data_IF_578783081677
#
_entry.id   IF_578783081677
#
_cell.length_a   1.000
_cell.length_b   1.000
_cell.length_c   1.000
_cell.angle_alpha   90.00
_cell.angle_beta   90.00
_cell.angle_gamma   90.00
#
_symmetry.space_group_name_H-M   'P 1'
#
loop_
_entity.id
_entity.type
_entity.pdbx_description
1 polymer ?
#
# COMPACT_ATOMS: atom_id res chain seq x y z
N UNK A 1 14.41 -12.08 -12.29
CA UNK A 1 13.11 -12.26 -11.09
C UNK A 1 12.58 -11.19 -11.44
N UNK A 2 11.25 -11.24 -11.53
CA UNK A 2 10.26 -9.59 -12.37
C UNK A 2 10.10 -8.87 -10.92
N UNK A 3 9.80 -7.52 -11.42
CA UNK A 3 9.58 -6.83 -10.75
C UNK A 3 8.46 -7.37 -10.08
N UNK A 4 8.66 -7.04 -8.27
CA UNK A 4 7.19 -6.91 -7.78
C UNK A 4 6.24 -6.13 -8.18
N UNK A 5 5.67 -5.56 -9.22
CA UNK A 5 5.30 -4.41 -9.99
C UNK A 5 4.20 -4.93 -11.10
N UNK A 6 2.84 -4.90 -10.76
CA UNK A 6 2.20 -5.34 -12.17
C UNK A 6 1.33 -4.24 -12.71
N UNK A 7 0.88 -4.36 -13.80
CA UNK A 7 -0.26 -3.55 -14.84
C UNK A 7 0.81 -2.68 -15.44
N UNK A 8 -0.24 -1.79 -16.03
CA UNK A 8 1.13 -0.54 -17.36
C UNK A 8 0.82 0.86 -16.66
N UNK A 9 1.88 1.20 -16.31
CA UNK A 9 1.45 2.84 -15.99
C UNK A 9 0.79 3.80 -16.63
N UNK A 10 -0.43 4.32 -15.95
CA UNK A 10 -1.53 5.35 -16.60
C UNK A 10 -0.39 6.86 -16.56
N UNK A 11 -0.09 7.16 -17.82
CA UNK A 11 0.38 8.35 -17.47
C UNK A 11 -0.41 9.01 -18.96
N UNK A 12 -0.39 10.30 -18.87
CA UNK A 12 -0.87 11.59 -19.52
C UNK A 12 -0.92 10.80 -21.27
N UNK A 13 0.75 10.36 -21.61
CA UNK A 13 -0.22 9.40 -22.79
C UNK A 13 -0.77 8.10 -23.40
N UNK A 14 -1.40 7.64 -21.57
CA UNK A 14 -2.51 6.59 -21.50
C UNK A 14 -3.71 7.51 -22.08
N UNK A 15 -3.68 8.74 -21.23
CA UNK A 15 -5.24 9.42 -20.90
C UNK A 15 -5.32 9.99 -22.29
N UNK A 16 -3.94 10.64 -23.15
CA UNK A 16 -4.95 11.22 -24.66
C UNK A 16 -5.03 10.35 -25.39
N UNK A 17 -5.34 9.07 -25.34
CA UNK A 17 -5.48 7.73 -25.98
C UNK A 17 -7.41 7.63 -25.43
N UNK A 18 -8.37 8.38 -24.28
CA UNK A 18 -8.68 8.39 -24.10
C UNK A 18 -9.93 9.47 -25.30
N UNK A 19 -11.24 9.46 -25.15
CA UNK A 19 -11.70 10.77 -26.09
C UNK A 19 -11.85 11.90 -25.56
N UNK A 20 -12.09 11.69 -23.85
CA UNK A 20 -12.51 12.65 -22.95
C UNK A 20 -10.83 13.54 -22.82
N UNK A 21 -9.65 13.03 -23.65
CA UNK A 21 -8.68 13.88 -23.05
C UNK A 21 -7.69 14.15 -24.71
N UNK A 22 -8.60 13.47 -25.41
CA UNK A 22 -7.71 13.87 -26.54
C UNK A 22 -7.15 15.31 -27.44
N UNK A 23 -8.20 15.66 -27.00
CA UNK A 23 -7.36 17.58 -27.15
C UNK A 23 -6.68 18.25 -25.80
N UNK A 24 -6.89 17.32 -24.82
CA UNK A 24 -6.17 17.97 -23.55
C UNK A 24 -4.72 18.10 -23.38
N UNK A 25 -4.93 19.51 -23.17
CA UNK A 25 -3.11 20.12 -23.18
C UNK A 25 -2.89 20.16 -21.83
N UNK A 26 -3.54 20.20 -20.36
CA UNK A 26 -3.59 20.66 -19.45
C UNK A 26 -3.90 19.51 -18.40
N UNK A 27 -3.42 18.13 -18.59
CA UNK A 27 -3.92 17.25 -18.16
C UNK A 27 -2.80 16.57 -16.70
N UNK A 28 -3.76 17.30 -15.67
CA UNK A 28 -3.49 16.96 -14.58
C UNK A 28 -3.18 15.67 -13.71
N UNK A 29 -2.86 15.78 -12.56
CA UNK A 29 -2.67 14.31 -11.83
C UNK A 29 -3.29 13.91 -11.13
N UNK A 30 -4.45 15.06 -10.88
CA UNK A 30 -5.92 14.58 -10.23
C UNK A 30 -6.73 13.54 -11.39
N UNK A 31 -6.40 14.28 -12.56
CA UNK A 31 -6.78 13.21 -14.10
C UNK A 31 -6.43 11.78 -14.10
N UNK A 32 -5.51 11.94 -13.80
CA UNK A 32 -4.19 10.17 -13.83
C UNK A 32 -4.83 9.89 -12.86
N UNK A 33 -4.81 10.51 -11.62
CA UNK A 33 -5.58 9.64 -10.68
C UNK A 33 -6.73 9.34 -10.63
N UNK A 34 -7.37 9.76 -11.28
CA UNK A 34 -9.22 9.55 -11.56
C UNK A 34 -8.88 8.06 -12.52
N UNK A 35 -8.06 8.12 -13.48
CA UNK A 35 -8.35 7.02 -14.13
C UNK A 35 -7.68 5.91 -13.65
N UNK A 36 -6.25 6.18 -12.82
CA UNK A 36 -5.64 5.11 -12.26
C UNK A 36 -6.88 4.40 -11.52
N UNK A 37 -7.83 5.34 -11.02
CA UNK A 37 -8.97 4.57 -9.79
C UNK A 37 -9.99 3.73 -10.27
N UNK A 38 -10.21 4.33 -11.65
CA UNK A 38 -11.56 3.52 -12.00
C UNK A 38 -10.59 2.12 -13.17
N UNK A 39 -9.39 2.19 -13.48
CA UNK A 39 -8.60 0.96 -14.04
C UNK A 39 -8.10 -0.07 -12.85
N UNK A 40 -8.25 0.41 -11.92
CA UNK A 40 -7.56 -0.75 -10.85
C UNK A 40 -7.83 -2.23 -10.83
N UNK A 41 -8.76 -2.73 -11.54
CA UNK A 41 -9.06 -3.91 -12.08
C UNK A 41 -9.04 -4.23 -13.75
N UNK A 42 -8.57 -3.42 -14.07
CA UNK A 42 -8.59 -3.53 -16.06
C UNK A 42 -7.47 -4.89 -16.09
N UNK A 43 -7.05 -5.11 -16.97
CA UNK A 43 -5.97 -5.94 -17.48
C UNK A 43 -5.47 -7.16 -16.75
N UNK A 44 -6.31 -7.63 -15.99
CA UNK A 44 -5.89 -8.74 -15.48
C UNK A 44 -4.98 -8.31 -13.79
N UNK A 45 -4.14 -6.99 -14.07
CA UNK A 45 -3.42 -6.56 -13.34
C UNK A 45 -2.78 -7.21 -11.36
N UNK A 46 -4.61 -7.11 -11.10
CA UNK A 46 -4.60 -7.57 -9.97
C UNK A 46 -4.50 -9.50 -9.76
N UNK A 47 -5.14 -9.75 -10.84
CA UNK A 47 -4.58 -11.41 -10.65
C UNK A 47 -3.67 -11.85 -10.54
N UNK A 48 -2.69 -11.21 -11.57
CA UNK A 48 -1.23 -11.54 -12.12
C UNK A 48 -0.47 -10.89 -10.31
N UNK A 49 -0.78 -10.05 -9.46
CA UNK A 49 -0.06 -9.58 -8.43
C UNK A 49 -0.65 -10.77 -7.36
N UNK A 50 -1.57 -11.18 -6.91
CA UNK A 50 -2.56 -12.66 -6.64
C UNK A 50 -1.70 -13.51 -6.77
N UNK A 51 -1.63 -14.13 -7.87
CA UNK A 51 -0.60 -15.30 -8.40
C UNK A 51 0.76 -15.24 -7.89
N UNK A 52 1.40 -14.07 -7.91
CA UNK A 52 2.50 -13.85 -7.53
C UNK A 52 2.66 -13.58 -6.36
N UNK A 53 1.68 -13.72 -5.38
CA UNK A 53 1.76 -13.72 -4.10
C UNK A 53 1.18 -15.10 -3.15
N UNK A 54 0.98 -15.75 -4.09
CA UNK A 54 0.40 -17.39 -3.98
C UNK A 54 1.53 -17.69 -3.63
N UNK A 55 2.14 -17.70 -5.15
CA UNK A 55 3.92 -18.40 -5.45
C UNK A 55 4.58 -18.18 -4.43
N UNK A 56 4.78 -16.63 -3.86
CA UNK A 56 5.43 -16.34 -2.46
C UNK A 56 4.95 -17.31 -1.40
N UNK A 57 3.74 -17.55 -0.94
CA UNK A 57 3.20 -18.24 0.01
C UNK A 57 3.45 -19.78 0.11
N UNK A 58 3.85 -20.16 -0.93
CA UNK A 58 4.04 -21.65 -1.76
C UNK A 58 5.57 -21.68 -1.19
N UNK A 59 5.82 -20.92 -1.43
CA UNK A 59 8.26 -21.04 -0.90
C UNK A 59 8.07 -20.50 0.37
N UNK A 60 7.72 -19.43 0.87
CA UNK A 60 7.75 -19.12 2.26
C UNK A 60 8.07 -20.68 3.26
N UNK A 61 7.65 -20.94 3.83
CA UNK A 61 8.44 -22.24 4.79
C UNK A 61 7.42 -22.39 6.00
N UNK A 62 6.45 -21.38 5.84
CA UNK A 62 6.32 -21.07 7.33
C UNK A 62 4.62 -20.81 7.06
N UNK A 63 3.88 -21.34 8.48
CA UNK A 63 2.24 -21.27 8.53
C UNK A 63 1.74 -19.67 8.99
N UNK A 64 2.50 -18.89 9.02
CA UNK A 64 1.50 -17.42 9.03
C UNK A 64 2.87 -16.21 8.68
N UNK A 65 1.61 -15.40 7.46
CA UNK A 65 2.51 -14.33 6.62
C UNK A 65 0.90 -13.21 6.47
N UNK A 66 2.02 -12.06 5.87
CA UNK A 66 0.59 -11.09 5.24
C UNK A 66 1.01 -11.03 4.18
N UNK A 67 -0.02 -11.18 3.31
CA UNK A 67 -0.09 -11.04 1.39
C UNK A 67 -0.32 -9.82 1.15
N UNK A 68 0.83 -8.73 0.81
CA UNK A 68 0.27 -7.18 0.65
C UNK A 68 0.70 -6.66 -0.24
N UNK A 69 -0.51 -6.31 -1.47
CA UNK A 69 -0.89 -5.38 -2.03
C UNK A 69 -1.32 -4.24 -2.04
N UNK A 70 -0.71 -3.19 -2.86
CA UNK A 70 -0.54 -1.43 -2.81
C UNK A 70 -0.73 -1.09 -4.03
N UNK A 71 -1.69 -0.74 -4.35
CA UNK A 71 -2.14 0.17 -5.94
C UNK A 71 -1.86 1.90 -5.70
N UNK A 72 -1.25 2.11 -6.28
CA UNK A 72 -0.87 3.33 -6.39
C UNK A 72 -1.93 4.31 -7.28
N UNK A 73 -2.86 4.70 -7.13
CA UNK A 73 -3.82 6.11 -7.81
C UNK A 73 -3.54 7.34 -7.46
N UNK A 74 -2.64 7.37 -7.29
CA UNK A 74 -1.95 9.29 -6.95
C UNK A 74 -1.51 9.91 -7.42
N UNK A 75 -2.03 9.53 -8.88
CA UNK A 75 -1.44 10.58 -9.95
C UNK A 75 -0.42 10.31 -10.59
N UNK A 76 0.82 10.23 -9.65
CA UNK A 76 2.39 9.88 -9.71
C UNK A 76 3.29 8.38 -9.51
N UNK A 77 3.98 8.24 -9.07
CA UNK A 77 4.96 7.47 -8.99
C UNK A 77 5.14 7.63 -7.48
N UNK A 78 4.95 6.81 -6.93
CA UNK A 78 5.34 6.60 -5.54
C UNK A 78 6.77 5.58 -5.21
N UNK A 79 7.58 5.96 -4.10
CA UNK A 79 8.80 5.24 -3.98
C UNK A 79 8.83 4.71 -2.62
N UNK A 80 9.51 3.72 -2.31
CA UNK A 80 10.11 3.03 -1.35
C UNK A 80 10.46 4.41 -0.45
N UNK A 81 10.97 4.88 1.52
CA UNK A 81 11.51 5.35 1.37
C UNK A 81 11.80 4.81 2.70
N UNK A 82 11.16 3.78 3.93
CA UNK A 82 11.41 3.24 4.68
C UNK A 82 10.42 2.33 5.25
N UNK A 83 11.37 1.44 6.11
CA UNK A 83 9.69 0.41 6.31
C UNK A 83 10.28 0.01 8.09
N UNK A 84 9.21 -0.60 8.88
CA UNK A 84 9.56 -0.99 10.63
C UNK A 84 8.90 -2.70 9.99
N UNK A 85 9.74 -3.21 10.70
CA UNK A 85 8.78 -4.85 11.28
C UNK A 85 9.17 -5.42 12.56
N UNK A 86 8.06 -4.58 13.35
CA UNK A 86 7.82 -5.07 14.70
C UNK A 86 7.88 -6.62 14.81
N UNK A 87 7.04 -7.37 13.87
CA UNK A 87 7.00 -8.92 14.36
C UNK A 87 7.46 -9.57 12.99
N UNK A 88 8.04 -10.39 12.91
CA UNK A 88 8.33 -10.84 11.42
C UNK A 88 9.52 -10.36 10.92
N UNK A 89 9.51 -10.67 9.16
CA UNK A 89 10.28 -9.93 8.32
C UNK A 89 9.90 -9.86 6.87
N UNK A 90 10.00 -9.47 6.06
CA UNK A 90 10.24 -9.47 4.57
C UNK A 90 10.11 -10.81 3.81
N UNK A 91 9.46 -11.32 3.35
CA UNK A 91 9.81 -13.03 2.64
C UNK A 91 10.57 -13.11 1.26
N UNK A 92 10.86 -13.89 0.15
CA UNK A 92 11.74 -14.37 -0.24
C UNK A 92 12.17 -12.95 -1.64
N UNK A 93 10.83 -12.05 -1.85
CA UNK A 93 10.80 -10.49 -2.73
C UNK A 93 10.88 -9.37 -1.74
N UNK A 94 12.11 -8.60 -2.34
CA UNK A 94 11.91 -7.38 -1.56
C UNK A 94 10.35 -6.33 -1.59
N UNK A 95 10.20 -5.74 -0.75
CA UNK A 95 9.34 -4.37 -1.08
C UNK A 95 9.22 -4.05 -2.46
N UNK A 96 8.39 -3.64 -3.54
CA UNK A 96 8.49 -2.69 -4.30
C UNK A 96 9.10 -1.35 -4.09
N UNK A 97 10.26 -0.86 -4.75
CA UNK A 97 10.45 0.32 -4.89
C UNK A 97 10.41 1.15 -5.30
N UNK A 98 9.74 1.05 -6.32
CA UNK A 98 9.08 2.48 -7.47
C UNK A 98 7.64 1.73 -7.45
N UNK A 99 6.66 2.50 -7.47
CA UNK A 99 4.99 1.83 -8.22
C UNK A 99 4.57 2.94 -8.45
N UNK A 100 4.33 2.75 -10.09
CA UNK A 100 3.49 3.84 -10.96
C UNK A 100 2.52 4.21 -10.74
N UNK A 101 1.61 5.24 -11.08
CA UNK A 101 0.14 5.29 -10.98
C UNK A 101 -0.25 4.41 -12.38
N UNK A 102 -1.55 3.42 -11.46
CA UNK A 102 -2.07 2.67 -12.45
C UNK A 102 -1.69 1.43 -12.06
N UNK A 103 -0.75 0.81 -11.26
CA UNK A 103 -0.08 0.07 -11.18
C UNK A 103 -0.16 -0.55 -9.83
N UNK A 104 -0.05 -2.06 -9.56
CA UNK A 104 0.02 -3.00 -8.34
C UNK A 104 1.47 -3.23 -8.06
N UNK A 105 1.71 -3.13 -6.31
CA UNK A 105 2.76 -3.48 -6.12
C UNK A 105 2.66 -4.60 -5.29
N UNK A 106 2.91 -5.66 -4.80
CA UNK A 106 3.28 -6.78 -4.30
C UNK A 106 4.45 -7.42 -3.33
N UNK A 107 4.08 -7.89 -2.01
CA UNK A 107 4.79 -8.08 -1.04
C UNK A 107 4.73 -9.20 0.08
N UNK A 108 4.77 -9.96 0.34
CA UNK A 108 4.66 -10.89 1.36
C UNK A 108 5.62 -10.43 2.47
N UNK A 109 4.70 -10.58 3.49
CA UNK A 109 5.79 -10.19 5.30
C UNK A 109 5.62 -11.80 5.99
N UNK A 110 6.43 -12.10 6.53
CA UNK A 110 6.03 -13.35 7.16
C UNK A 110 6.48 -13.18 8.50
N UNK A 111 6.05 -14.28 9.30
CA UNK A 111 6.60 -14.78 10.70
C UNK A 111 7.37 -15.07 10.78
N UNK A 112 8.44 -14.51 11.91
CA UNK A 112 9.94 -15.06 12.30
C UNK A 112 9.71 -16.27 13.31
N UNK A 113 10.66 -16.97 13.64
CA UNK A 113 10.23 -17.58 14.55
C UNK A 113 11.74 -17.35 15.56
N UNK A 114 11.68 -17.49 16.84
CA UNK A 114 10.40 -17.15 17.51
C UNK A 114 10.23 -16.10 17.56
N UNK A 115 8.43 -16.33 17.21
CA UNK A 115 7.87 -15.13 16.96
C UNK A 115 6.67 -14.93 16.28
N UNK A 116 5.22 -14.54 17.10
CA UNK A 116 4.09 -15.57 16.67
C UNK A 116 3.68 -14.69 15.18
N UNK A 117 3.54 -13.22 15.25
CA UNK A 117 3.14 -12.69 14.68
C UNK A 117 4.20 -12.19 13.12
N UNK A 118 3.13 -11.62 12.16
CA UNK A 118 3.40 -10.70 11.04
C UNK A 118 2.98 -9.60 11.56
N UNK A 119 3.84 -8.45 11.38
CA UNK A 119 3.62 -7.28 12.09
C UNK A 119 4.95 -6.12 11.39
N UNK A 120 3.78 -5.48 10.60
CA UNK A 120 5.11 -4.38 9.88
C UNK A 120 4.04 -3.20 9.14
N UNK A 121 4.95 -2.36 8.59
CA UNK A 121 4.88 -1.09 7.80
C UNK A 121 5.68 -0.71 6.88
N UNK A 122 5.28 -0.37 5.97
CA UNK A 122 5.53 0.25 4.50
C UNK A 122 5.36 2.01 4.43
N UNK A 123 6.57 2.61 3.94
CA UNK A 123 6.38 3.92 3.92
C UNK A 123 7.03 4.63 2.05
N UNK A 124 5.41 4.91 1.70
CA UNK A 124 5.86 5.31 0.51
C UNK A 124 6.08 6.76 0.26
N UNK A 125 6.86 7.41 -0.27
CA UNK A 125 6.90 9.44 -0.62
C UNK A 125 6.12 9.68 -1.87
N UNK A 126 5.29 10.25 -2.30
CA UNK A 126 4.39 10.78 -2.95
C UNK A 126 4.53 11.72 -3.71
N UNK A 127 3.33 12.36 -3.84
CA UNK A 127 2.92 13.88 -3.64
C UNK A 127 1.29 13.86 -3.52
N UNK A 128 1.17 15.00 -3.03
CA UNK A 128 -0.40 15.71 -2.69
C UNK A 128 -0.92 16.10 -3.99
N UNK A 129 -2.29 16.54 -4.11
CA UNK A 129 -2.77 17.29 -5.24
C UNK A 129 -2.01 18.49 -5.62
N UNK A 130 -1.47 19.33 -4.89
CA UNK A 130 -0.70 20.51 -5.23
C UNK A 130 0.43 19.85 -6.00
N UNK A 131 1.33 19.09 -5.79
CA UNK A 131 2.40 18.58 -6.41
C UNK A 131 3.55 18.27 -5.28
N UNK A 132 3.19 18.88 -3.82
CA UNK A 132 3.71 19.00 -2.90
C UNK A 132 4.63 17.24 -1.96
N UNK A 133 5.73 16.72 -2.19
CA UNK A 133 6.17 15.94 -1.39
C UNK A 133 5.46 15.57 0.14
N UNK A 134 5.24 13.93 -0.13
CA UNK A 134 4.14 13.60 1.42
C UNK A 134 4.82 11.99 1.54
N UNK A 135 4.66 11.89 2.64
CA UNK A 135 4.96 10.14 3.13
C UNK A 135 3.62 9.87 3.62
N UNK A 136 3.60 8.42 2.99
CA UNK A 136 2.25 7.43 3.14
C UNK A 136 2.69 6.15 3.49
N UNK A 137 1.88 5.77 4.94
CA UNK A 137 2.18 4.88 5.16
C UNK A 137 1.28 3.88 5.71
N UNK A 138 1.62 2.44 5.25
CA UNK A 138 0.95 1.69 5.57
C UNK A 138 1.30 0.78 6.86
N UNK A 139 0.02 0.05 7.28
CA UNK A 139 1.01 -1.00 8.47
C UNK A 139 -0.74 -1.85 8.62
N UNK A 140 0.32 -3.26 9.23
CA UNK A 140 -0.64 -4.58 9.20
C UNK A 140 -0.10 -5.29 10.66
N UNK A 141 -1.27 -5.58 11.26
CA UNK A 141 -0.92 -6.87 12.40
C UNK A 141 -1.52 -7.88 11.66
N UNK A 142 -0.62 -9.30 11.98
CA UNK A 142 -1.16 -10.08 11.85
C UNK A 142 -1.32 -11.66 12.33
N UNK A 143 -1.32 -11.05 13.96
CA UNK A 143 -1.44 -12.22 15.04
C UNK A 143 -1.65 -13.79 14.78
N UNK A 144 -1.32 -14.57 15.03
CA UNK A 144 -1.07 -16.37 15.38
C UNK A 144 -2.50 -16.79 16.00
N UNK A 145 -2.12 -15.87 17.09
CA UNK A 145 -3.98 -16.22 17.75
C UNK A 145 -5.43 -15.91 17.26
N UNK A 146 -5.55 -16.50 16.32
CA UNK A 146 -7.17 -16.36 15.88
C UNK A 146 -7.69 -16.29 16.41
N UNK A 147 -8.33 -16.87 17.80
CA UNK A 147 -9.36 -16.86 18.56
C UNK A 147 -9.43 -15.71 18.99
N UNK A 148 -8.23 -15.01 19.89
CA UNK A 148 -8.61 -13.88 20.88
C UNK A 148 -8.31 -12.89 20.19
N UNK A 149 -7.56 -12.51 18.69
CA UNK A 149 -7.01 -11.81 18.51
C UNK A 149 -7.64 -11.46 16.98
N UNK A 150 -7.59 -9.90 16.63
CA UNK A 150 -8.23 -10.18 15.11
C UNK A 150 -6.89 -9.34 14.60
N UNK A 151 -6.61 -9.45 12.78
CA UNK A 151 -5.83 -8.45 12.72
C UNK A 151 -6.65 -7.32 12.19
N UNK A 152 -5.45 -6.58 12.52
CA UNK A 152 -5.41 -5.03 12.38
C UNK A 152 -4.43 -4.43 11.36
N UNK A 153 -5.04 -3.43 10.44
CA UNK A 153 -4.69 -2.67 9.66
C UNK A 153 -5.00 -0.83 10.17
N UNK A 154 -3.53 -0.22 9.79
CA UNK A 154 -3.65 1.50 10.06
C UNK A 154 -2.61 1.89 8.98
N UNK A 155 -3.40 3.24 8.78
CA UNK A 155 -2.50 4.14 8.32
C UNK A 155 -2.73 5.56 7.91
N UNK A 156 -1.37 6.27 7.82
CA UNK A 156 -1.44 7.29 7.98
C UNK A 156 -0.98 8.71 6.23
N UNK A 157 -1.11 9.75 6.32
CA UNK A 157 -0.37 10.25 5.63
C UNK A 157 0.24 11.43 6.07
N UNK A 158 1.23 12.28 6.13
CA UNK A 158 1.82 12.84 6.79
C UNK A 158 2.95 13.34 6.02
N UNK A 159 3.86 14.49 6.26
CA UNK A 159 4.61 15.37 5.68
C UNK A 159 5.69 14.43 5.63
N UNK A 160 6.64 14.82 4.74
CA UNK A 160 8.41 14.47 4.05
C UNK A 160 9.16 14.04 5.42
N UNK A 161 9.49 12.63 5.60
CA UNK A 161 10.32 12.39 6.87
C UNK A 161 9.65 12.30 8.25
N UNK A 162 8.57 12.42 8.35
CA UNK A 162 7.36 12.01 9.38
C UNK A 162 8.05 10.79 10.38
N UNK A 163 8.10 9.86 9.07
CA UNK A 163 8.18 8.05 9.58
C UNK A 163 10.13 7.86 10.17
N UNK A 164 10.90 8.98 9.88
CA UNK A 164 12.33 8.92 10.07
C UNK A 164 12.64 8.72 11.47
N UNK A 165 11.47 9.03 12.62
CA UNK A 165 11.80 8.96 13.92
C UNK A 165 11.46 7.60 14.64
N UNK A 166 12.65 6.93 15.43
CA UNK A 166 11.90 5.75 16.20
C UNK A 166 10.56 6.39 17.23
N UNK A 167 10.87 6.96 17.76
CA UNK A 167 9.48 7.29 18.84
C UNK A 167 8.25 7.75 17.79
N UNK A 168 8.00 7.47 16.55
CA UNK A 168 6.58 7.35 15.82
C UNK A 168 6.34 6.36 15.36
N UNK A 169 7.13 4.87 15.25
CA UNK A 169 7.39 3.70 15.54
C UNK A 169 6.05 3.20 16.78
N UNK A 170 6.50 3.96 17.60
CA UNK A 170 5.73 2.89 18.77
C UNK A 170 4.34 3.72 19.03
N UNK A 171 4.09 4.74 18.53
CA UNK A 171 2.84 5.42 18.34
C UNK A 171 2.18 4.79 17.73
N UNK A 172 2.74 5.22 15.96
CA UNK A 172 1.63 3.82 14.73
C UNK A 172 1.50 2.71 15.63
N UNK A 173 2.27 1.79 16.21
CA UNK A 173 2.52 0.44 16.50
C UNK A 173 0.92 0.37 17.69
N UNK A 174 1.05 1.28 18.51
CA UNK A 174 -0.38 2.11 19.52
C UNK A 174 -2.05 2.30 19.08
N UNK A 175 -1.91 3.08 17.62
CA UNK A 175 -2.74 3.10 16.80
C UNK A 175 -3.23 1.58 15.99
N UNK A 176 -2.41 1.44 15.96
CA UNK A 176 -2.66 0.22 15.05
C UNK A 176 -3.69 -0.95 15.68
N UNK A 177 -2.70 -1.37 17.10
CA UNK A 177 -3.35 -2.29 17.65
C UNK A 177 -4.37 -1.53 18.46
N UNK A 178 -4.93 -0.23 18.14
CA UNK A 178 -5.93 0.30 18.78
C UNK A 178 -7.25 0.08 17.63
N UNK A 179 -6.84 -0.02 16.16
CA UNK A 179 -7.41 -0.05 15.27
C UNK A 179 -8.16 -1.35 14.70
N UNK A 180 -8.58 -1.55 13.80
CA UNK A 180 -9.40 -2.24 13.56
C UNK A 180 -8.80 -3.38 11.80
N UNK A 181 -9.39 -3.74 11.25
CA UNK A 181 -9.59 -4.42 9.83
C UNK A 181 -9.09 -3.73 8.83
N UNK A 182 -9.76 -2.30 8.76
CA UNK A 182 -9.60 -1.14 7.89
C UNK A 182 -9.46 -0.26 8.58
N UNK A 183 -8.85 0.56 8.01
CA UNK A 183 -8.47 2.27 8.00
C UNK A 183 -8.23 3.19 7.37
N UNK A 184 -8.80 4.43 7.36
CA UNK A 184 -9.14 4.97 5.80
C UNK A 184 -8.09 6.75 6.47
N UNK A 185 -7.10 6.88 6.03
CA UNK A 185 -6.55 8.06 6.66
C UNK A 185 -7.19 9.72 6.44
N UNK A 186 -8.52 9.19 6.02
CA UNK A 186 -8.82 10.73 5.76
C UNK A 186 -9.83 11.25 7.16
N UNK A 187 -9.90 10.22 8.08
CA UNK A 187 -10.54 10.09 9.24
C UNK A 187 -9.42 11.22 10.66
N UNK A 188 -8.08 11.11 10.21
CA UNK A 188 -6.91 11.54 10.93
C UNK A 188 -7.08 12.78 10.54
N UNK A 189 -7.31 13.66 11.79
CA UNK A 189 -6.92 15.39 11.73
C UNK A 189 -5.60 15.67 11.00
N UNK A 190 -4.81 15.29 11.38
CA UNK A 190 -3.69 15.93 10.70
C UNK A 190 -2.85 15.42 9.14
N UNK A 191 -4.43 14.59 8.08
CA UNK A 191 -3.71 13.98 7.21
C UNK A 191 -3.51 14.78 6.20
N UNK A 192 -2.40 14.78 5.26
CA UNK A 192 -1.91 15.28 4.30
C UNK A 192 -3.48 15.71 3.20
N UNK A 193 -3.13 17.08 3.81
CA UNK A 193 -4.63 17.66 2.76
C UNK A 193 -4.49 16.98 1.39
N UNK A 194 -5.97 16.30 0.83
CA UNK A 194 -6.39 16.11 -0.36
C UNK A 194 -5.36 14.53 -0.84
N UNK A 195 -5.00 14.18 0.34
CA UNK A 195 -4.64 12.81 -0.11
C UNK A 195 -5.74 12.20 0.61
N UNK A 196 -5.85 10.66 0.25
CA UNK A 196 -6.47 9.26 0.82
C UNK A 196 -5.81 8.12 0.64
N UNK A 197 -5.70 7.24 1.75
CA UNK A 197 -4.97 6.30 1.88
C UNK A 197 -5.96 5.46 2.90
N UNK A 198 -6.42 4.14 1.67
CA UNK A 198 -7.10 3.29 2.34
C UNK A 198 -6.55 2.05 2.61
N UNK A 199 -6.63 0.98 3.82
CA UNK A 199 -5.74 -0.26 4.41
C UNK A 199 -7.02 -1.08 4.57
N UNK A 200 -7.22 -2.37 4.13
CA UNK A 200 -8.14 -3.30 4.54
C UNK A 200 -7.36 -4.46 4.45
N UNK A 201 -7.45 -5.25 5.61
CA UNK A 201 -7.06 -6.54 5.67
C UNK A 201 -7.96 -7.82 6.03
N UNK A 202 -7.93 -8.86 5.84
CA UNK A 202 -8.50 -9.61 6.27
C UNK A 202 -8.28 -10.40 7.38
N UNK A 203 -8.79 -11.76 7.35
CA UNK A 203 -8.57 -12.53 9.07
C UNK A 203 -8.30 -13.60 8.70
N UNK A 204 -7.28 -14.53 8.44
CA UNK A 204 -6.49 -15.56 8.57
C UNK A 204 -5.36 -15.52 8.69
N UNK A 205 -4.40 -16.43 8.52
CA UNK A 205 -3.28 -17.17 9.36
C UNK A 205 -2.32 -16.88 7.97
N UNK A 206 -2.64 -16.21 6.20
CA UNK A 206 -2.27 -15.71 5.12
C UNK A 206 -3.57 -14.47 4.70
N UNK A 207 -3.66 -13.42 5.27
CA UNK A 207 -4.72 -12.83 4.68
C UNK A 207 -4.32 -11.91 3.95
N UNK A 208 -4.89 -11.48 2.74
CA UNK A 208 -4.92 -10.62 2.09
C UNK A 208 -4.79 -8.85 2.57
N UNK A 209 -4.07 -8.07 2.71
CA UNK A 209 -4.22 -6.73 3.21
C UNK A 209 -3.48 -5.83 1.96
N UNK A 210 -4.89 -5.04 1.53
CA UNK A 210 -4.68 -4.20 0.53
C UNK A 210 -4.55 -2.91 0.60
N UNK A 211 -4.19 -2.17 -0.04
CA UNK A 211 -3.52 -0.76 0.55
C UNK A 211 -3.94 0.06 -0.94
N UNK A 212 -4.50 1.18 -0.94
CA UNK A 212 -5.12 1.88 -2.26
C UNK A 212 -4.53 3.64 -1.73
N UNK A 213 -3.64 3.70 -2.35
CA UNK A 213 -2.76 5.20 -2.33
C UNK A 213 -3.69 6.03 -3.74
N UNK A 214 -4.54 7.14 -3.06
CA UNK A 214 -5.29 8.30 -4.13
C UNK A 214 -5.39 9.27 -3.66
N UNK A 215 -5.73 10.26 -4.40
CA UNK A 215 -6.37 11.79 -4.25
C UNK A 215 -7.56 11.89 -3.05
N UNK A 216 -7.87 13.06 -2.61
CA UNK A 216 -9.41 13.22 -2.39
C UNK A 216 -10.13 13.46 -3.64
N UNK A 217 -11.56 13.34 -3.73
CA UNK A 217 -12.43 13.71 -4.57
C UNK A 217 -11.76 13.35 -6.04
N UNK A 218 -11.67 12.19 -6.05
CA UNK A 218 -11.01 11.41 -7.59
C UNK A 218 -12.01 10.07 -7.19
#
# INVERSE_FOLDING_TARGET
MGDAVFGNPITNSTLKRLPEFEDDYNITSIDRACVALNMKNAEEKNVRALQYLEMLKEKCGVDLGTLCLLYNATGDTIKLVTYKNWYGNIGASPYPMEIANGQWGAFLHVKKSPGPNSVGAVVYRGKDPTGVECDWMVSFDNPDNKVQLNTKAYTEVREIDHFLLDSTWATIYNLMQSSGYFHDSTKDKNNQKGCSLSVSIGNDHFPIAVAVFTLQDV
#
